data_IF_114738288070
#
_entry.id   IF_114738288070
#
_cell.length_a   1.000
_cell.length_b   1.000
_cell.length_c   1.000
_cell.angle_alpha   90.00
_cell.angle_beta   90.00
_cell.angle_gamma   90.00
#
_symmetry.space_group_name_H-M   'P 1'
#
loop_
_entity.id
_entity.type
_entity.pdbx_description
1 polymer ?
#
# COMPACT_ATOMS: atom_id res chain seq x y z
N UNK A 1 1.40 17.35 -21.17
CA UNK A 1 2.08 16.68 -20.67
C UNK A 1 1.51 16.09 -19.42
N UNK A 2 1.37 14.65 -19.70
CA UNK A 2 0.21 13.99 -18.87
C UNK A 2 0.89 14.38 -17.05
N UNK A 3 -0.35 14.55 -16.51
CA UNK A 3 0.43 15.19 -14.93
C UNK A 3 1.07 14.42 -14.22
N UNK A 4 2.26 14.34 -13.28
CA UNK A 4 3.24 13.80 -13.10
C UNK A 4 2.11 13.55 -11.31
N UNK A 5 1.82 11.93 -10.79
CA UNK A 5 1.08 12.04 -10.11
C UNK A 5 1.89 11.33 -8.80
N UNK A 6 2.13 12.29 -7.36
CA UNK A 6 2.71 11.79 -6.64
C UNK A 6 1.83 11.52 -5.34
N UNK A 7 2.56 9.88 -5.45
CA UNK A 7 0.96 9.38 -3.80
C UNK A 7 2.00 8.74 -2.70
N UNK A 8 1.61 9.05 -1.22
CA UNK A 8 2.12 8.40 -0.40
C UNK A 8 1.28 8.48 0.44
N UNK A 9 1.55 6.83 0.78
CA UNK A 9 0.73 6.11 1.59
C UNK A 9 1.40 5.67 2.83
N UNK A 10 0.43 6.21 3.96
CA UNK A 10 0.36 5.36 5.48
C UNK A 10 0.32 4.52 5.37
N UNK A 11 0.81 3.36 6.25
CA UNK A 11 0.38 1.53 6.13
C UNK A 11 0.77 1.93 7.84
N UNK A 12 0.26 0.92 8.21
CA UNK A 12 -0.53 1.04 9.88
C UNK A 12 -0.77 -0.42 10.50
N UNK A 13 0.12 -1.15 10.95
CA UNK A 13 0.15 -2.75 11.08
C UNK A 13 1.32 -2.97 12.50
N UNK A 14 1.39 -4.35 12.53
CA UNK A 14 0.57 -5.60 11.62
C UNK A 14 -0.59 -5.90 12.47
N UNK A 15 -1.73 -6.21 11.58
CA UNK A 15 -2.66 -6.66 11.95
C UNK A 15 -2.87 -7.79 11.79
N UNK A 16 -3.05 -8.83 12.94
CA UNK A 16 -3.20 -10.40 13.25
C UNK A 16 -3.97 -10.93 12.36
N UNK A 17 -5.19 -10.31 12.32
CA UNK A 17 -6.68 -10.79 11.90
C UNK A 17 -6.94 -9.83 10.52
N UNK A 18 -8.05 -10.46 10.13
CA UNK A 18 -8.86 -9.82 9.00
C UNK A 18 -9.82 -9.27 9.96
N UNK A 19 -10.21 -9.85 11.50
CA UNK A 19 -11.32 -8.82 12.09
C UNK A 19 -10.42 -7.69 12.40
N UNK A 20 -9.47 -7.83 13.20
CA UNK A 20 -8.41 -6.76 13.79
C UNK A 20 -8.47 -5.57 12.98
N UNK A 21 -8.30 -5.84 11.33
CA UNK A 21 -7.93 -5.01 10.49
C UNK A 21 -9.58 -4.11 10.25
N UNK A 22 -10.45 -4.97 10.11
CA UNK A 22 -11.72 -4.61 10.32
C UNK A 22 -12.30 -3.56 10.72
N UNK A 23 -12.42 -3.89 12.59
CA UNK A 23 -12.32 -3.40 13.35
C UNK A 23 -11.84 -1.89 13.38
N UNK A 24 -10.83 -1.74 13.17
CA UNK A 24 -10.09 -0.57 13.17
C UNK A 24 -10.22 0.06 11.80
N UNK A 25 -10.44 0.07 10.62
CA UNK A 25 -10.94 0.08 9.45
C UNK A 25 -12.64 1.32 9.65
N UNK A 26 -13.03 0.79 10.71
CA UNK A 26 -14.48 0.84 10.83
C UNK A 26 -14.35 1.93 12.00
N UNK A 27 -13.74 2.22 13.08
CA UNK A 27 -13.66 2.84 14.09
C UNK A 27 -13.11 4.36 13.79
N UNK A 28 -11.68 4.04 13.17
CA UNK A 28 -11.41 4.97 12.09
C UNK A 28 -11.21 5.79 10.94
N UNK A 29 -12.72 5.38 10.34
CA UNK A 29 -13.35 5.66 9.14
C UNK A 29 -12.14 5.68 8.22
N UNK A 30 -11.25 4.81 7.54
CA UNK A 30 -10.29 4.77 7.02
C UNK A 30 -10.74 4.67 5.36
N UNK A 31 -11.69 4.63 5.04
CA UNK A 31 -12.81 4.61 3.42
C UNK A 31 -12.80 5.90 3.29
N UNK A 32 -11.68 5.83 1.90
CA UNK A 32 -11.58 5.20 1.13
C UNK A 32 -10.10 4.96 1.03
N UNK A 33 -9.68 3.68 1.25
CA UNK A 33 -8.36 3.40 1.53
C UNK A 33 -7.49 1.86 1.17
N UNK A 34 -6.55 1.75 1.37
CA UNK A 34 -5.89 0.20 0.73
C UNK A 34 -5.42 -0.95 2.01
N UNK A 35 -5.36 -2.03 1.56
CA UNK A 35 -4.91 -3.23 2.92
C UNK A 35 -3.50 -3.93 1.54
N UNK A 36 -2.83 -4.60 2.29
CA UNK A 36 -1.62 -5.27 1.61
C UNK A 36 -2.17 -6.27 2.76
N UNK A 37 -1.78 -7.42 2.27
CA UNK A 37 -1.28 -8.89 3.22
C UNK A 37 -0.10 -9.53 2.51
N UNK A 38 0.57 -10.11 3.42
CA UNK A 38 1.89 -10.69 3.80
C UNK A 38 1.68 -11.74 4.64
N UNK A 39 2.29 -13.14 4.03
CA UNK A 39 1.96 -14.46 4.67
C UNK A 39 2.58 -15.48 3.60
N UNK A 40 2.27 -16.66 3.46
CA UNK A 40 2.37 -17.49 2.51
C UNK A 40 0.93 -18.42 2.06
N UNK A 41 0.94 -18.55 0.55
CA UNK A 41 -0.36 -19.43 0.35
C UNK A 41 -0.04 -21.01 0.26
N UNK A 42 1.51 -21.31 0.39
CA UNK A 42 1.87 -23.09 0.79
C UNK A 42 2.56 -22.75 1.78
N UNK A 43 2.39 -24.10 2.67
CA UNK A 43 3.41 -24.02 3.52
C UNK A 43 5.19 -24.23 3.36
N UNK A 44 5.27 -24.93 2.47
CA UNK A 44 6.48 -24.47 1.59
C UNK A 44 7.02 -23.52 1.41
N UNK A 45 6.30 -22.18 1.11
CA UNK A 45 6.26 -20.90 0.55
C UNK A 45 7.40 -20.23 1.68
N UNK A 46 8.12 -19.34 1.43
CA UNK A 46 8.36 -18.14 2.48
C UNK A 46 7.18 -17.09 2.33
N UNK A 47 7.45 -16.52 3.65
CA UNK A 47 6.17 -15.67 3.77
C UNK A 47 6.76 -14.45 2.83
N UNK A 48 5.64 -13.91 2.41
CA UNK A 48 6.10 -12.47 1.03
C UNK A 48 4.50 -11.84 0.83
N UNK A 49 4.62 -11.25 0.05
CA UNK A 49 3.61 -10.25 -0.61
C UNK A 49 2.52 -11.24 -0.88
N UNK A 50 1.52 -10.95 -0.86
CA UNK A 50 0.36 -12.04 -1.10
C UNK A 50 -0.68 -10.94 -2.20
N UNK A 51 -0.75 -9.97 -1.36
CA UNK A 51 -1.98 -9.22 -1.90
C UNK A 51 -2.30 -7.76 -1.49
N UNK A 52 -2.71 -6.86 -2.54
CA UNK A 52 -3.13 -5.65 -2.29
C UNK A 52 -3.97 -5.50 -2.36
N UNK A 53 -5.39 -4.22 -1.91
CA UNK A 53 -6.39 -4.07 -2.60
C UNK A 53 -6.44 -2.60 -2.34
N UNK A 54 -7.58 -2.11 -2.93
CA UNK A 54 -8.24 -0.90 -2.39
C UNK A 54 -9.80 -1.25 -1.87
N UNK A 55 -10.15 -0.40 -0.94
CA UNK A 55 -11.55 -0.26 -0.70
C UNK A 55 -11.96 0.85 -0.35
N UNK A 56 -13.56 0.93 -0.46
CA UNK A 56 -14.56 2.00 -0.84
C UNK A 56 -14.91 2.13 0.62
N UNK A 57 -15.23 1.04 1.13
CA UNK A 57 -15.91 0.40 2.61
C UNK A 57 -15.61 -0.67 3.26
N UNK A 58 -13.82 -0.75 3.23
CA UNK A 58 -13.57 -2.25 4.37
C UNK A 58 -14.55 -3.06 5.19
N UNK A 59 -15.22 -1.88 5.42
CA UNK A 59 -16.46 -2.11 6.75
C UNK A 59 -17.34 -3.45 6.29
N UNK A 60 -17.68 -2.89 4.86
CA UNK A 60 -18.92 -3.75 3.96
C UNK A 60 -18.70 -5.05 3.15
N UNK A 61 -17.48 -5.13 2.54
CA UNK A 61 -17.00 -5.64 1.36
C UNK A 61 -16.74 -7.20 1.81
N UNK A 62 -15.84 -7.13 2.67
CA UNK A 62 -15.56 -8.53 3.46
C UNK A 62 -16.05 -9.44 4.16
N UNK A 63 -17.16 -9.20 3.75
CA UNK A 63 -18.18 -10.56 4.57
C UNK A 63 -17.45 -12.13 4.39
N UNK A 64 -17.37 -12.44 5.94
CA UNK A 64 -16.59 -13.83 6.18
C UNK A 64 -15.85 -14.42 5.31
N UNK A 65 -15.70 -14.60 3.98
CA UNK A 65 -14.92 -15.13 2.86
C UNK A 65 -13.83 -13.89 2.25
N UNK A 66 -13.08 -13.58 2.36
CA UNK A 66 -12.43 -12.58 1.37
C UNK A 66 -11.41 -13.95 1.01
N UNK A 67 -12.43 -14.72 -0.49
CA UNK A 67 -12.01 -15.22 -1.06
C UNK A 67 -10.33 -15.51 -1.34
N UNK A 68 -9.30 -14.25 -1.37
CA UNK A 68 -7.61 -14.36 -1.58
C UNK A 68 -7.33 -14.37 -0.26
N UNK A 69 -7.71 -13.76 0.91
CA UNK A 69 -6.89 -13.63 2.59
C UNK A 69 -7.42 -14.82 3.10
N UNK A 70 -8.23 -15.46 2.65
CA UNK A 70 -8.89 -16.35 3.70
C UNK A 70 -7.95 -17.45 3.07
N UNK A 71 -6.91 -17.55 1.93
CA UNK A 71 -6.22 -18.36 1.44
C UNK A 71 -4.78 -18.30 1.78
N UNK A 72 -4.46 -17.29 2.33
CA UNK A 72 -2.99 -16.67 3.44
C UNK A 72 -2.81 -17.24 4.75
N UNK A 73 -1.96 -18.23 4.77
CA UNK A 73 -1.55 -18.81 6.25
C UNK A 73 -0.07 -17.48 7.04
N UNK A 74 -0.20 -17.50 8.04
CA UNK A 74 0.72 -16.78 9.28
C UNK A 74 0.65 -14.95 8.48
N UNK A 75 -1.07 -14.77 7.97
CA UNK A 75 -1.68 -13.74 7.60
C UNK A 75 -1.20 -12.62 8.30
N UNK A 76 -0.45 -11.62 8.00
CA UNK A 76 0.03 -10.07 8.61
C UNK A 76 -0.86 -8.98 7.38
N UNK A 77 -1.70 -8.60 7.64
CA UNK A 77 -2.28 -7.26 7.45
C UNK A 77 -1.76 -5.91 7.37
N UNK A 78 -1.52 -5.27 6.74
CA UNK A 78 -1.29 -3.51 6.79
C UNK A 78 -2.38 -2.82 6.28
N UNK A 79 -3.13 -1.63 6.74
CA UNK A 79 -3.84 -0.32 6.30
C UNK A 79 -3.09 0.45 5.79
N UNK A 80 -3.26 1.04 4.62
CA UNK A 80 -2.59 1.98 4.04
C UNK A 80 -4.36 3.28 3.60
N UNK A 81 -3.50 4.68 4.31
CA UNK A 81 -3.99 5.97 3.93
C UNK A 81 -3.29 6.45 2.73
N UNK A 82 -4.36 6.66 2.22
CA UNK A 82 -3.19 8.19 1.16
C UNK A 82 -3.04 9.40 1.77
N UNK A 83 -1.70 9.80 2.18
CA UNK A 83 -1.67 11.15 2.71
C UNK A 83 -1.48 12.04 1.44
N UNK A 84 -1.46 11.90 0.77
CA UNK A 84 -1.58 13.10 -0.76
C UNK A 84 -2.79 13.33 -0.92
N UNK A 85 -2.71 14.86 -1.15
CA UNK A 85 -4.27 15.33 -2.00
C UNK A 85 -4.03 14.94 -3.10
N UNK A 86 -5.81 14.15 -3.73
CA UNK A 86 -5.46 14.10 -5.17
C UNK A 86 -5.48 15.08 -6.05
N UNK A 87 -5.25 14.90 -7.29
CA UNK A 87 -4.93 16.42 -8.03
C UNK A 87 -6.45 16.42 -8.46
N UNK A 88 -6.20 17.96 -7.90
CA UNK A 88 -7.84 19.18 -8.12
C UNK A 88 -8.03 18.54 -9.93
N UNK A 89 -10.04 18.30 -9.75
CA UNK A 89 -10.31 18.21 -10.70
C UNK A 89 -11.81 17.79 -10.94
N UNK A 90 -12.59 17.35 -11.67
CA UNK A 90 -14.23 16.42 -11.56
C UNK A 90 -13.79 15.09 -11.45
N UNK A 91 -14.59 15.01 -9.87
CA UNK A 91 -14.74 14.02 -9.58
C UNK A 91 -15.39 12.57 -10.77
N UNK A 92 -14.32 11.96 -11.58
CA UNK A 92 -15.04 11.13 -12.89
C UNK A 92 -14.61 9.40 -12.07
N UNK A 93 -14.32 9.25 -11.38
CA UNK A 93 -14.42 7.59 -10.96
C UNK A 93 -14.89 7.88 -9.12
N UNK A 94 -15.56 6.94 -8.97
CA UNK A 94 -16.06 6.37 -7.41
C UNK A 94 -14.34 6.33 -6.27
N UNK A 95 -13.30 5.74 -6.80
CA UNK A 95 -12.25 5.15 -6.42
C UNK A 95 -11.52 6.80 -6.11
N UNK A 96 -10.46 7.41 -5.43
CA UNK A 96 -9.46 8.25 -5.88
C UNK A 96 -8.43 7.46 -7.00
N UNK A 97 -7.87 8.65 -8.03
CA UNK A 97 -6.90 8.13 -8.73
C UNK A 97 -6.18 7.64 -7.61
N UNK A 98 -5.34 8.74 -6.96
CA UNK A 98 -4.34 8.37 -6.07
C UNK A 98 -4.52 6.58 -5.61
N UNK A 99 -5.57 6.36 -5.24
CA UNK A 99 -5.54 5.08 -4.56
C UNK A 99 -5.53 3.73 -5.82
N UNK A 100 -6.15 4.20 -6.88
CA UNK A 100 -6.12 3.11 -7.75
C UNK A 100 -4.86 3.22 -8.44
N UNK A 101 -4.01 4.38 -8.24
CA UNK A 101 -3.01 4.24 -8.72
C UNK A 101 -1.61 3.39 -8.19
N UNK A 102 -2.03 3.93 -6.57
CA UNK A 102 -0.84 3.44 -5.71
C UNK A 102 -1.11 1.27 -5.43
N UNK A 103 -2.40 1.34 -5.97
CA UNK A 103 -2.58 -0.48 -5.90
C UNK A 103 -2.57 -0.84 -6.96
N UNK A 104 -2.39 -0.31 -8.13
CA UNK A 104 -2.03 -0.98 -9.47
C UNK A 104 -0.64 -0.95 -9.46
N UNK A 105 0.27 0.16 -8.95
CA UNK A 105 1.84 0.56 -8.74
C UNK A 105 2.42 -0.50 -7.75
N UNK A 106 1.80 -1.34 -7.02
CA UNK A 106 2.03 -2.05 -5.81
C UNK A 106 1.81 -3.54 -6.45
N UNK A 107 0.44 -3.51 -7.31
CA UNK A 107 0.43 -5.06 -8.02
C UNK A 107 1.46 -5.33 -8.97
N UNK A 108 1.59 -4.67 -9.81
CA UNK A 108 2.46 -4.75 -11.09
C UNK A 108 3.85 -5.18 -10.63
N UNK A 109 4.56 -3.96 -10.10
CA UNK A 109 5.95 -4.12 -9.40
C UNK A 109 5.86 -4.93 -8.53
N UNK A 110 5.31 -5.60 -7.47
CA UNK A 110 5.74 -6.75 -6.65
C UNK A 110 4.91 -7.74 -7.22
N UNK A 111 4.29 -7.82 -8.03
CA UNK A 111 3.28 -9.09 -8.66
C UNK A 111 3.15 -9.88 -7.15
N UNK A 112 2.49 -9.58 -6.30
CA UNK A 112 1.41 -10.21 -5.27
C UNK A 112 0.96 -11.90 -6.28
N UNK A 113 0.80 -12.78 -5.11
CA UNK A 113 0.37 -14.07 -5.98
C UNK A 113 -0.99 -14.10 -6.17
N UNK A 114 -1.53 -13.05 -5.43
CA UNK A 114 -3.06 -13.13 -5.62
C UNK A 114 -3.34 -11.79 -6.33
N UNK A 115 -2.45 -11.16 -6.82
CA UNK A 115 -2.56 -9.77 -7.51
C UNK A 115 -3.17 -10.21 -9.06
N UNK A 116 -3.85 -11.38 -9.98
CA UNK A 116 -3.74 -11.66 -11.52
C UNK A 116 -4.36 -10.76 -12.18
N UNK A 117 -5.01 -9.76 -12.24
CA UNK A 117 -5.58 -8.75 -12.70
C UNK A 117 -4.76 -7.23 -13.25
N UNK A 118 -4.16 -6.83 -12.46
CA UNK A 118 -3.64 -5.74 -11.89
C UNK A 118 -2.22 -5.80 -12.13
N UNK A 119 -1.21 -7.13 -13.12
CA UNK A 119 -0.29 -7.25 -13.17
C UNK A 119 0.03 -7.00 -14.57
N UNK A 120 -1.12 -7.00 -15.45
CA UNK A 120 -1.32 -7.56 -16.88
C UNK A 120 -0.56 -5.27 -17.53
N UNK A 121 -1.25 -4.96 -17.56
CA UNK A 121 -0.99 -3.77 -18.01
C UNK A 121 -0.34 -2.53 -16.81
N UNK A 122 0.68 -1.65 -17.26
CA UNK A 122 1.18 -0.48 -16.49
C UNK A 122 0.14 0.75 -16.91
N UNK A 123 0.45 1.63 -15.83
CA UNK A 123 -0.37 2.80 -15.91
C UNK A 123 0.01 3.54 -17.42
N UNK A 124 -0.65 4.14 -17.62
CA UNK A 124 -0.16 5.04 -18.88
C UNK A 124 0.32 6.85 -18.16
N UNK A 125 0.05 7.02 -16.64
CA UNK A 125 0.03 8.11 -16.08
C UNK A 125 1.76 7.80 -15.41
N UNK A 126 2.50 8.88 -15.49
CA UNK A 126 3.41 8.62 -14.85
C UNK A 126 3.12 9.35 -12.93
N UNK A 127 3.86 8.26 -12.42
CA UNK A 127 3.47 8.23 -10.60
C UNK A 127 4.16 7.87 -10.00
N UNK A 128 4.95 8.48 -8.87
CA UNK A 128 5.77 8.14 -7.60
C UNK A 128 4.84 7.59 -6.24
N UNK A 129 5.27 6.28 -6.32
CA UNK A 129 4.85 6.01 -4.95
C UNK A 129 5.77 5.91 -3.88
N UNK A 130 5.48 6.59 -2.71
CA UNK A 130 6.12 6.42 -1.43
C UNK A 130 5.07 5.83 -0.23
N UNK A 131 5.86 4.93 0.22
CA UNK A 131 5.18 4.12 1.53
C UNK A 131 6.17 4.34 2.74
N UNK A 132 5.56 4.79 4.18
CA UNK A 132 6.10 5.19 5.15
C UNK A 132 4.84 3.99 6.09
N UNK A 133 5.69 3.47 7.03
CA UNK A 133 5.41 2.56 8.06
C UNK A 133 4.99 2.92 9.27
N UNK A 134 4.04 2.99 10.00
CA UNK A 134 3.80 3.07 11.38
C UNK A 134 2.90 1.80 12.61
N UNK A 135 3.28 1.99 13.30
CA UNK A 135 2.31 1.25 14.60
C UNK A 135 0.94 1.45 14.15
N UNK A 136 0.24 0.79 15.11
CA UNK A 136 -1.46 0.50 14.79
C UNK A 136 -1.78 1.41 15.86
N UNK A 137 -0.82 2.40 16.70
CA UNK A 137 -1.29 3.49 17.21
C UNK A 137 -0.68 4.88 16.32
N UNK A 138 -0.92 5.41 15.27
CA UNK A 138 -0.58 5.89 14.21
C UNK A 138 0.27 7.05 14.43
N UNK A 139 0.53 7.23 15.54
CA UNK A 139 1.94 8.28 15.65
C UNK A 139 3.30 7.79 15.66
N UNK A 140 3.74 6.20 16.42
CA UNK A 140 4.76 5.90 16.14
C UNK A 140 5.17 5.06 14.88
N UNK A 141 6.39 5.63 14.03
CA UNK A 141 6.75 5.42 12.99
C UNK A 141 7.65 4.21 13.30
N UNK A 142 7.07 3.02 12.23
CA UNK A 142 7.74 1.49 11.97
C UNK A 142 8.94 0.92 11.71
N UNK A 143 10.01 1.46 12.24
CA UNK A 143 11.47 1.81 11.70
C UNK A 143 12.03 0.88 10.56
N UNK A 144 11.57 -0.64 10.92
CA UNK A 144 12.11 -1.64 10.34
C UNK A 144 10.66 -2.17 8.85
N UNK A 145 11.13 -1.96 8.03
CA UNK A 145 10.22 -2.66 6.59
C UNK A 145 9.22 -3.60 7.00
N UNK A 146 8.22 -3.69 6.70
CA UNK A 146 7.49 -4.89 7.19
C UNK A 146 7.98 -6.48 6.38
N UNK A 147 8.19 -6.26 4.56
CA UNK A 147 8.90 -6.94 4.52
C UNK A 147 9.90 -6.37 3.11
N UNK A 148 11.02 -7.13 2.77
CA UNK A 148 12.03 -7.06 2.08
C UNK A 148 11.95 -6.91 1.47
N UNK A 149 10.87 -7.54 0.10
CA UNK A 149 10.32 -7.06 -0.87
C UNK A 149 9.38 -5.90 -0.82
N UNK A 150 9.12 -5.09 -0.65
CA UNK A 150 8.02 -4.17 -0.02
C UNK A 150 8.90 -2.38 0.05
N UNK A 151 9.22 -2.24 -1.53
CA UNK A 151 9.66 -1.36 -1.35
C UNK A 151 9.02 0.29 -0.59
N UNK A 152 10.13 1.04 -0.24
CA UNK A 152 9.70 2.54 0.03
C UNK A 152 9.20 3.21 -0.91
N UNK A 153 10.05 3.28 -2.14
CA UNK A 153 9.73 4.28 -3.60
C UNK A 153 9.71 3.56 -4.79
N UNK A 154 8.43 3.77 -5.23
CA UNK A 154 8.74 3.36 -6.81
C UNK A 154 8.46 4.25 -7.82
N UNK A 155 9.14 4.83 -8.63
CA UNK A 155 9.32 6.26 -9.49
C UNK A 155 8.87 5.39 -10.40
N UNK A 156 7.91 6.01 -11.44
CA UNK A 156 7.39 5.36 -12.60
C UNK A 156 7.15 6.48 -13.36
N UNK A 157 7.91 7.07 -14.30
CA UNK A 157 7.77 8.00 -15.21
C UNK A 157 7.07 7.69 -16.73
N UNK A 158 6.88 6.72 -17.05
CA UNK A 158 5.98 5.96 -17.83
C UNK A 158 7.09 5.34 -19.00
N UNK A 159 6.74 4.75 -20.11
CA UNK A 159 6.99 4.09 -20.80
C UNK A 159 8.82 4.05 -21.41
N UNK A 160 9.01 5.13 -21.43
CA UNK A 160 10.42 5.66 -21.83
C UNK A 160 11.43 5.38 -21.19
N UNK A 161 10.91 5.24 -19.98
CA UNK A 161 12.31 5.34 -18.63
C UNK A 161 12.36 4.83 -17.43
N UNK A 162 13.77 4.10 -16.87
CA UNK A 162 13.41 3.41 -16.46
C UNK A 162 12.67 3.06 -14.76
N UNK A 163 11.67 2.30 -14.51
CA UNK A 163 11.33 2.46 -12.89
C UNK A 163 12.08 2.56 -12.08
N UNK A 164 12.41 3.21 -10.96
CA UNK A 164 12.93 3.34 -10.00
C UNK A 164 12.37 2.57 -8.76
N UNK A 165 13.14 1.24 -7.76
CA UNK A 165 12.17 0.92 -7.23
C UNK A 165 13.34 0.85 -5.92
N UNK A 166 12.97 1.48 -5.17
CA UNK A 166 13.81 1.89 -3.73
C UNK A 166 13.64 1.63 -2.47
N UNK A 167 14.48 0.69 -1.94
CA UNK A 167 14.56 0.62 -0.40
C UNK A 167 15.86 1.48 0.40
N UNK A 168 15.05 2.52 1.57
CA UNK A 168 15.63 2.73 1.91
C UNK A 168 17.00 1.98 3.23
N UNK A 169 17.73 2.35 3.11
CA UNK A 169 18.89 1.06 3.86
C UNK A 169 20.31 1.23 3.29
N UNK A 170 20.18 1.54 1.93
CA UNK A 170 21.55 1.63 1.24
C UNK A 170 22.59 2.90 2.23
N UNK A 171 23.22 4.02 1.43
CA UNK A 171 23.80 5.30 1.84
C UNK A 171 22.68 6.50 2.20
N UNK A 172 21.82 6.08 3.71
CA UNK A 172 20.94 7.39 4.22
C UNK A 172 21.33 8.11 5.11
N UNK A 173 22.01 9.23 4.46
CA UNK A 173 22.07 10.60 5.29
C UNK A 173 21.07 10.49 6.18
N UNK A 174 21.08 10.01 7.71
CA UNK A 174 20.02 10.43 9.14
C UNK A 174 20.64 11.61 9.77
N UNK A 175 19.34 12.71 9.38
CA UNK A 175 19.41 13.73 10.07
C UNK A 175 18.54 13.78 11.19
N UNK A 176 18.41 14.20 12.42
CA UNK A 176 17.46 13.80 13.47
C UNK A 176 16.78 14.48 12.91
N UNK A 177 15.33 14.59 13.74
CA UNK A 177 14.01 15.30 13.65
C UNK A 177 14.58 16.58 13.48
N UNK A 178 13.82 17.73 12.96
CA UNK A 178 13.49 18.95 13.55
C UNK A 178 12.75 18.71 14.08
N UNK A 179 12.59 19.29 15.48
CA UNK A 179 11.51 19.48 16.43
C UNK A 179 11.52 21.04 15.97
N UNK A 180 9.99 21.52 15.97
CA UNK A 180 10.01 22.75 15.50
C UNK A 180 9.89 23.65 17.06
N UNK A 181 10.51 24.79 17.05
CA UNK A 181 10.00 25.33 18.25
C UNK A 181 8.35 25.55 18.17
N UNK A 182 8.02 25.24 19.70
CA UNK A 182 6.59 25.52 19.93
C UNK A 182 6.34 27.07 19.87
#
# INVERSE_FOLDING_TARGET
MPKHLVVAVDWFGPYKSIEDARAVMRQDNFAPGLYFAIGRTDPDEEIQPQYVGISTALASKVGNRHHKLGKIDNLSLWVGEVGTAAPGGRKLKKTPPTLDMAEWLLAFFLAPALNQKKTIDIPNVAVSLLNRWWKTDYETPYVRRPHADWPDLIDYLGHYYPTKIVWFGGKLKRVPPIIPSA
#
